data_IF_210160921064
#
_entry.id   IF_210160921064
#
_cell.length_a   1.000
_cell.length_b   1.000
_cell.length_c   1.000
_cell.angle_alpha   90.00
_cell.angle_beta   90.00
_cell.angle_gamma   90.00
#
_symmetry.space_group_name_H-M   'P 1'
#
loop_
_entity.id
_entity.type
_entity.pdbx_description
1 polymer ?
#
# COMPACT_ATOMS: atom_id res chain seq x y z
N UNK A 1 3.73 29.84 -14.55
CA UNK A 1 3.77 29.32 -13.35
C UNK A 1 3.50 27.70 -13.52
N UNK A 2 4.81 26.89 -13.69
CA UNK A 2 4.10 25.03 -13.93
C UNK A 2 3.52 25.26 -12.77
N UNK A 3 2.65 24.41 -12.24
CA UNK A 3 1.72 24.05 -11.25
C UNK A 3 2.66 22.75 -10.64
N UNK A 4 3.65 22.52 -10.10
CA UNK A 4 5.01 21.82 -10.30
C UNK A 4 4.07 20.64 -8.74
N UNK A 5 3.65 19.54 -9.92
CA UNK A 5 3.34 18.22 -9.22
C UNK A 5 4.02 18.25 -8.05
N UNK A 6 3.13 18.15 -6.83
CA UNK A 6 3.35 18.39 -5.78
C UNK A 6 2.80 17.08 -5.39
N UNK A 7 4.52 16.28 -4.65
CA UNK A 7 4.29 15.21 -4.20
C UNK A 7 4.11 15.15 -2.35
N UNK A 8 3.66 14.40 -2.01
CA UNK A 8 3.54 14.62 -0.14
C UNK A 8 3.42 13.38 0.05
N UNK A 9 4.53 13.30 1.39
CA UNK A 9 4.70 11.56 2.23
C UNK A 9 4.33 12.09 3.84
N UNK A 10 3.65 10.72 4.25
CA UNK A 10 3.88 10.90 5.76
C UNK A 10 4.03 9.43 5.85
N UNK A 11 4.79 9.52 7.29
CA UNK A 11 5.43 8.69 7.85
C UNK A 11 5.13 8.68 9.93
N UNK A 12 4.90 7.26 9.89
CA UNK A 12 4.42 6.96 11.36
C UNK A 12 5.61 7.63 12.45
N UNK A 13 5.52 7.33 14.21
CA UNK A 13 6.90 7.37 14.72
C UNK A 13 7.80 6.95 14.73
N UNK A 14 8.00 5.30 13.95
CA UNK A 14 8.55 4.74 13.72
C UNK A 14 9.34 4.97 12.24
N UNK A 15 9.51 5.93 11.48
CA UNK A 15 10.04 6.00 9.90
C UNK A 15 9.53 5.62 8.86
N UNK A 16 7.99 4.68 9.22
CA UNK A 16 7.48 4.02 7.78
C UNK A 16 6.55 4.53 7.34
N UNK A 17 6.66 4.72 5.91
CA UNK A 17 5.92 5.82 5.19
C UNK A 17 4.26 5.11 5.21
N UNK A 18 3.25 5.81 5.90
CA UNK A 18 1.97 5.67 5.90
C UNK A 18 1.22 6.09 4.80
N UNK A 19 1.55 7.25 4.53
CA UNK A 19 0.91 8.06 2.68
C UNK A 19 1.77 8.58 2.04
N UNK A 20 1.76 8.17 0.47
CA UNK A 20 2.20 8.95 -0.23
C UNK A 20 1.05 9.40 -0.77
N UNK A 21 1.28 10.84 -1.65
CA UNK A 21 0.19 11.24 -2.30
C UNK A 21 1.07 11.91 -3.51
N UNK A 22 1.07 11.52 -5.30
CA UNK A 22 1.79 11.92 -5.89
C UNK A 22 0.44 12.86 -7.03
N UNK A 23 1.49 13.79 -7.60
CA UNK A 23 0.68 14.46 -7.97
C UNK A 23 -0.52 15.09 -7.71
N UNK A 24 -0.58 15.75 -6.34
CA UNK A 24 -1.37 16.10 -5.57
C UNK A 24 -1.31 17.60 -6.27
N UNK A 25 -3.93 17.85 -6.29
CA UNK A 25 -4.05 18.98 -7.10
C UNK A 25 -4.14 18.72 -8.73
N UNK A 26 -3.31 17.68 -8.68
CA UNK A 26 -3.43 17.35 -10.46
C UNK A 26 -4.72 16.07 -11.01
N UNK A 27 -5.20 16.24 -12.27
CA UNK A 27 -5.85 14.96 -12.38
C UNK A 27 -5.52 13.82 -12.49
N UNK A 28 -4.14 13.58 -12.60
CA UNK A 28 -3.60 12.10 -12.40
C UNK A 28 -2.75 12.03 -10.78
N UNK A 29 -3.92 12.83 -10.23
CA UNK A 29 -3.33 12.37 -8.58
C UNK A 29 -3.48 10.89 -8.33
N UNK A 30 -2.37 10.50 -7.38
CA UNK A 30 -2.87 9.01 -7.16
C UNK A 30 -2.44 9.09 -5.80
N UNK A 31 -2.92 8.21 -4.73
CA UNK A 31 -2.96 8.21 -3.34
C UNK A 31 -2.23 6.58 -2.78
N UNK A 32 -1.21 6.65 -1.98
CA UNK A 32 -0.74 4.95 -1.34
C UNK A 32 -1.01 5.09 -0.49
N UNK A 33 -1.77 4.16 0.41
CA UNK A 33 -1.92 3.98 2.00
C UNK A 33 -1.25 2.80 2.47
N UNK A 34 -0.43 2.95 3.50
CA UNK A 34 -0.08 1.72 4.01
C UNK A 34 0.30 1.48 5.40
N UNK A 35 -0.22 0.04 5.79
CA UNK A 35 -0.31 0.51 7.16
C UNK A 35 0.88 -1.05 7.83
N UNK A 36 1.39 -0.44 8.68
CA UNK A 36 2.78 -1.43 9.24
C UNK A 36 1.90 -2.75 10.36
N UNK A 37 2.52 -3.74 10.94
CA UNK A 37 2.81 -3.89 12.02
C UNK A 37 3.53 -3.75 12.91
N UNK A 38 3.85 -3.94 14.20
CA UNK A 38 4.57 -4.16 14.71
C UNK A 38 6.11 -4.08 15.28
N UNK A 39 6.91 -5.00 14.12
CA UNK A 39 7.96 -5.32 13.63
C UNK A 39 8.13 -4.50 12.53
N UNK A 40 7.17 -3.22 11.70
CA UNK A 40 7.57 -2.41 10.48
C UNK A 40 7.54 -3.17 9.40
N UNK A 41 6.46 -4.15 8.91
CA UNK A 41 6.27 -5.13 8.15
C UNK A 41 4.92 -4.64 7.70
N UNK A 42 5.07 -4.48 6.49
CA UNK A 42 3.75 -4.06 5.33
C UNK A 42 2.94 -5.07 5.73
N UNK A 43 1.35 -4.53 6.51
CA UNK A 43 -0.06 -5.27 6.86
C UNK A 43 -0.92 -5.20 5.70
N UNK A 44 -0.85 -3.93 5.14
CA UNK A 44 -1.90 -3.52 4.33
C UNK A 44 -1.13 -2.21 3.30
N UNK A 45 -1.64 -2.20 1.75
CA UNK A 45 -1.09 -1.32 0.68
C UNK A 45 -3.05 -0.98 0.20
N UNK A 46 -2.66 0.29 0.59
CA UNK A 46 -4.78 0.92 -0.95
C UNK A 46 -4.04 1.61 -1.79
N UNK A 47 -4.11 1.30 -2.57
CA UNK A 47 -3.82 2.28 -4.27
C UNK A 47 -5.35 2.90 -4.53
N UNK A 48 -4.94 4.02 -4.79
CA UNK A 48 -6.28 4.76 -5.52
C UNK A 48 -5.64 6.23 -6.55
N UNK A 49 -6.45 6.20 -7.42
CA UNK A 49 -6.92 7.56 -8.30
C UNK A 49 -7.07 7.91 -6.85
N UNK A 50 -7.00 9.81 -7.21
CA UNK A 50 -7.23 10.76 -6.15
C UNK A 50 -7.14 10.81 -4.69
N UNK A 51 -8.10 11.24 -3.40
CA UNK A 51 -7.59 11.13 -2.51
C UNK A 51 -6.98 9.74 -2.17
N UNK A 52 -7.11 8.47 -2.29
CA UNK A 52 -7.61 7.64 -1.43
C UNK A 52 -8.36 6.70 -1.16
N UNK A 53 -9.84 7.82 -1.62
CA UNK A 53 -11.19 7.01 -0.74
C UNK A 53 -12.21 7.48 -2.30
N UNK A 54 -11.59 7.10 -3.47
CA UNK A 54 -12.41 7.09 -4.69
C UNK A 54 -13.25 5.29 -4.46
N UNK A 55 -14.08 4.89 -5.62
CA UNK A 55 -14.55 3.65 -5.68
C UNK A 55 -13.18 3.02 -6.15
N UNK A 56 -12.04 3.48 -7.17
CA UNK A 56 -11.06 2.83 -7.55
C UNK A 56 -9.69 2.20 -6.35
N UNK A 57 -10.61 2.89 -4.94
CA UNK A 57 -9.14 2.14 -4.21
C UNK A 57 -9.27 0.70 -4.35
N UNK A 58 -7.81 0.58 -4.64
CA UNK A 58 -7.50 -1.01 -4.38
C UNK A 58 -6.46 -1.74 -3.35
N UNK A 59 -7.55 -2.75 -1.97
CA UNK A 59 -6.51 -2.71 -1.07
C UNK A 59 -5.87 -3.91 -0.94
N UNK A 60 -4.76 -4.23 -0.90
CA UNK A 60 -3.89 -5.48 -1.00
C UNK A 60 -3.60 -5.51 0.89
N UNK A 61 -3.98 -6.58 0.93
CA UNK A 61 -3.70 -7.48 2.36
C UNK A 61 -2.23 -7.91 2.58
N UNK A 62 -1.57 -8.00 3.74
CA UNK A 62 -0.39 -8.51 3.54
C UNK A 62 -0.24 -9.75 5.41
N UNK A 63 -0.84 -10.80 5.25
CA UNK A 63 -0.98 -11.64 6.57
C UNK A 63 0.95 -12.27 7.17
N UNK A 64 1.48 -11.74 7.66
CA UNK A 64 2.57 -12.32 7.78
C UNK A 64 2.66 -13.64 9.13
N UNK A 65 2.59 -14.49 8.67
CA UNK A 65 2.30 -15.71 9.94
C UNK A 65 3.79 -16.43 10.59
N UNK A 66 4.14 -16.53 11.17
CA UNK A 66 5.07 -16.79 12.44
C UNK A 66 5.91 -17.69 12.25
N UNK A 67 5.53 -18.46 11.30
CA UNK A 67 6.33 -19.73 10.99
C UNK A 67 7.01 -20.24 9.42
N UNK A 68 7.77 -19.45 8.89
CA UNK A 68 8.52 -19.16 7.82
C UNK A 68 7.93 -18.60 6.51
N UNK A 69 7.89 -17.73 6.50
CA UNK A 69 7.94 -16.68 4.67
C UNK A 69 6.66 -17.29 4.28
N UNK A 70 5.44 -17.27 4.84
CA UNK A 70 4.08 -17.35 4.54
C UNK A 70 3.87 -16.16 4.13
N UNK A 71 3.39 -15.15 2.98
CA UNK A 71 2.44 -13.69 3.00
C UNK A 71 1.52 -14.27 2.08
N UNK A 72 -0.11 -13.97 2.50
CA UNK A 72 -1.30 -14.08 1.99
C UNK A 72 -1.34 -12.60 1.32
N UNK A 73 -1.66 -12.65 0.33
CA UNK A 73 -1.80 -11.77 -0.35
C UNK A 73 -3.65 -11.74 -0.70
N UNK A 74 -4.22 -10.79 0.17
CA UNK A 74 -5.72 -10.57 -0.60
C UNK A 74 -5.73 -9.40 -1.56
N UNK A 75 -5.42 -9.30 -2.64
CA UNK A 75 -5.94 -8.32 -3.55
C UNK A 75 -7.74 -7.71 -2.94
N UNK A 76 -8.07 -6.44 -3.39
CA UNK A 76 -8.94 -5.73 -3.30
C UNK A 76 -10.04 -5.98 -4.46
N UNK A 77 -9.37 -6.49 -5.53
CA UNK A 77 -11.08 -7.18 -6.82
C UNK A 77 -11.26 -8.52 -5.99
N UNK A 78 -11.03 -8.73 -4.56
CA UNK A 78 -11.75 -10.30 -4.35
C UNK A 78 -10.96 -11.34 -4.77
N UNK A 79 -9.78 -10.89 -5.69
CA UNK A 79 -8.81 -11.63 -6.59
C UNK A 79 -7.96 -12.17 -5.00
N UNK A 80 -7.90 -12.95 -4.00
CA UNK A 80 -6.69 -13.14 -3.46
C UNK A 80 -5.72 -14.08 -4.35
N UNK A 81 -4.70 -13.67 -4.27
CA UNK A 81 -3.50 -14.69 -5.10
C UNK A 81 -2.95 -14.58 -4.11
N UNK A 82 -2.82 -16.33 -3.72
CA UNK A 82 -2.06 -16.64 -3.01
C UNK A 82 -0.57 -16.80 -3.46
N UNK A 83 0.14 -15.93 -3.17
CA UNK A 83 1.79 -15.86 -3.33
C UNK A 83 2.33 -17.04 -2.56
N UNK A 84 2.35 -18.20 -3.06
CA UNK A 84 3.34 -19.40 -1.92
C UNK A 84 4.71 -18.73 -2.70
N UNK A 85 5.54 -18.11 -2.22
CA UNK A 85 7.05 -18.17 -2.62
C UNK A 85 7.94 -18.81 -1.64
N UNK A 86 8.18 -20.00 -2.41
CA UNK A 86 9.37 -21.35 -2.77
C UNK A 86 9.22 -22.39 -1.28
N UNK A 87 8.63 -23.30 -1.19
CA UNK A 87 9.66 -24.50 -0.66
C UNK A 87 10.47 -24.91 -1.76
N UNK A 88 11.50 -24.03 -1.64
CA UNK A 88 13.04 -25.43 -1.55
C UNK A 88 12.72 -26.30 -1.04
N UNK A 89 12.48 -27.11 -1.77
CA UNK A 89 12.54 -28.74 -1.21
C UNK A 89 12.80 -29.59 -2.81
#
# INVERSE_FOLDING_TARGET
MELGSANSWAYDAQGNETSQTEALGQPEQRTTLSTYDQWGQLKSCTKSAGDGKGQDAITTKYDYVNRGNFFQITDGLNRATQAIQNSQG
#
